data_IF_360396944899
#
_entry.id   IF_360396944899
#
_cell.length_a   1.000
_cell.length_b   1.000
_cell.length_c   1.000
_cell.angle_alpha   90.00
_cell.angle_beta   90.00
_cell.angle_gamma   90.00
#
_symmetry.space_group_name_H-M   'P 1'
#
loop_
_entity.id
_entity.type
_entity.pdbx_description
1 polymer ?
#
# COMPACT_ATOMS: atom_id res chain seq x y z
N UNK A 1 22.56 43.37 -0.24
CA UNK A 1 23.62 42.37 1.12
C UNK A 1 23.04 42.57 2.24
N UNK A 2 21.77 41.50 2.19
CA UNK A 2 21.06 41.14 3.19
C UNK A 2 21.57 40.41 4.35
N UNK A 3 21.45 40.73 6.01
CA UNK A 3 22.28 40.46 7.05
C UNK A 3 20.71 39.01 7.39
N UNK A 4 21.92 37.71 7.59
CA UNK A 4 20.14 36.55 8.14
C UNK A 4 20.66 36.44 9.70
N UNK A 5 20.04 36.60 10.68
CA UNK A 5 19.93 36.52 12.27
C UNK A 5 20.40 34.83 12.45
N UNK A 6 21.89 34.75 13.04
CA UNK A 6 22.11 33.36 13.31
C UNK A 6 21.86 33.21 14.57
N UNK A 7 20.73 32.56 14.49
CA UNK A 7 20.04 31.92 16.38
C UNK A 7 21.11 31.07 17.07
N UNK A 8 21.76 31.27 18.10
CA UNK A 8 22.40 30.44 18.74
C UNK A 8 21.60 29.76 19.47
N UNK A 9 21.65 28.44 19.53
CA UNK A 9 21.42 26.97 20.18
C UNK A 9 22.26 26.90 20.89
N UNK A 10 21.91 27.02 22.63
CA UNK A 10 22.29 26.80 24.18
C UNK A 10 22.03 25.29 23.77
N UNK A 11 23.35 24.75 24.26
CA UNK A 11 23.53 23.26 24.01
C UNK A 11 23.59 23.52 25.80
N UNK A 12 22.29 22.71 26.41
CA UNK A 12 22.11 22.52 27.62
C UNK A 12 22.89 20.68 28.02
N UNK A 13 23.78 20.88 28.17
CA UNK A 13 24.34 19.35 29.91
C UNK A 13 24.08 19.17 30.22
N UNK A 14 24.18 17.96 30.74
CA UNK A 14 24.09 17.10 32.25
C UNK A 14 22.59 16.59 32.20
N UNK A 15 22.31 15.24 32.01
CA UNK A 15 22.23 14.81 32.73
C UNK A 15 22.87 13.20 32.82
N UNK A 16 23.71 12.67 33.76
CA UNK A 16 23.79 11.58 34.50
C UNK A 16 23.38 10.52 35.08
N UNK A 17 22.89 9.68 34.15
CA UNK A 17 22.34 8.65 35.26
C UNK A 17 23.37 7.68 35.72
N UNK A 18 23.66 8.03 37.18
CA UNK A 18 24.19 7.05 38.03
C UNK A 18 22.93 5.91 37.76
N UNK A 19 23.80 4.68 37.27
CA UNK A 19 23.10 2.94 37.39
C UNK A 19 23.82 2.65 38.57
N UNK A 20 22.95 2.55 39.81
CA UNK A 20 23.70 1.83 41.04
C UNK A 20 23.89 -0.05 40.82
N UNK A 21 25.20 -0.25 41.18
CA UNK A 21 25.28 -1.78 40.73
C UNK A 21 24.65 -2.57 41.64
N UNK A 22 23.14 -3.24 42.43
CA UNK A 22 22.74 -3.95 42.67
C UNK A 22 23.66 -5.49 42.47
N UNK A 23 24.54 -5.51 44.18
CA UNK A 23 24.83 -7.09 43.73
C UNK A 23 23.77 -8.04 44.80
N UNK A 24 23.60 -8.78 44.05
CA UNK A 24 22.63 -9.62 44.26
C UNK A 24 23.24 -11.23 44.43
N UNK A 25 23.30 -10.92 46.04
CA UNK A 25 24.33 -11.95 46.55
C UNK A 25 24.10 -13.21 46.56
N UNK A 26 24.19 -14.26 45.45
CA UNK A 26 23.96 -15.79 45.10
C UNK A 26 24.10 -16.35 46.21
N UNK A 27 23.51 -17.06 46.89
CA UNK A 27 23.79 -18.06 47.44
C UNK A 27 23.30 -19.43 46.98
N UNK A 28 24.55 -20.09 47.23
CA UNK A 28 24.79 -21.18 46.84
C UNK A 28 23.80 -21.98 47.39
N UNK A 29 22.25 -22.42 46.76
CA UNK A 29 21.69 -23.65 46.92
C UNK A 29 22.66 -25.49 46.76
N UNK A 30 22.95 -25.79 47.93
CA UNK A 30 23.86 -26.99 47.86
C UNK A 30 23.13 -28.18 47.23
N UNK A 31 23.28 -28.24 45.67
CA UNK A 31 22.49 -29.48 45.18
C UNK A 31 22.90 -30.62 46.20
N UNK A 32 21.30 -31.33 46.73
CA UNK A 32 21.51 -32.69 47.56
C UNK A 32 21.45 -33.49 46.45
N UNK A 33 22.73 -34.02 46.16
CA UNK A 33 23.04 -35.63 45.17
C UNK A 33 22.64 -36.33 45.18
N UNK A 34 20.71 -36.86 44.81
CA UNK A 34 20.10 -37.73 44.11
C UNK A 34 21.23 -38.95 43.30
N UNK A 35 21.23 -39.86 44.10
CA UNK A 35 21.38 -40.54 43.48
C UNK A 35 21.07 -40.82 41.74
N UNK A 36 22.43 -41.19 41.38
CA UNK A 36 22.21 -41.26 39.55
C UNK A 36 21.31 -42.47 39.17
N UNK A 37 20.09 -42.24 38.42
CA UNK A 37 19.20 -43.58 37.93
C UNK A 37 20.22 -44.51 37.29
N UNK A 38 20.61 -45.61 37.72
CA UNK A 38 21.33 -46.51 37.21
C UNK A 38 21.13 -47.45 35.42
N UNK A 39 20.03 -46.25 35.11
CA UNK A 39 19.76 -46.73 33.71
C UNK A 39 18.75 -45.31 32.80
N UNK A 40 19.50 -44.21 32.40
CA UNK A 40 19.12 -43.42 31.33
C UNK A 40 18.12 -43.51 30.93
N UNK A 41 16.30 -43.11 31.13
CA UNK A 41 15.26 -43.15 30.48
C UNK A 41 15.04 -43.22 29.07
N UNK A 42 16.22 -42.58 28.74
CA UNK A 42 15.86 -42.01 27.49
C UNK A 42 16.04 -43.43 26.54
N UNK A 43 17.01 -44.33 26.87
CA UNK A 43 17.52 -45.34 26.53
C UNK A 43 16.12 -46.65 26.54
N UNK A 44 15.56 -46.66 27.50
CA UNK A 44 14.25 -47.64 28.01
C UNK A 44 13.30 -47.46 27.20
N UNK A 45 12.67 -46.44 26.58
CA UNK A 45 11.62 -46.02 25.79
C UNK A 45 12.06 -46.80 24.73
N UNK A 46 10.92 -48.01 24.03
CA UNK A 46 10.70 -48.32 22.77
C UNK A 46 10.18 -47.80 22.05
N UNK A 47 11.43 -47.54 21.17
CA UNK A 47 10.74 -46.39 19.99
C UNK A 47 9.48 -46.77 18.68
N UNK A 48 9.29 -48.62 18.89
CA UNK A 48 8.30 -48.96 17.95
C UNK A 48 6.95 -48.99 18.47
N UNK A 49 6.75 -48.40 19.95
CA UNK A 49 5.13 -47.80 20.75
C UNK A 49 4.71 -46.85 20.58
N UNK A 50 5.70 -45.87 19.80
CA UNK A 50 4.66 -44.80 19.69
C UNK A 50 3.59 -44.94 18.38
N UNK A 51 2.36 -44.60 18.98
CA UNK A 51 1.08 -44.43 18.02
C UNK A 51 1.66 -42.99 17.42
N UNK A 52 1.34 -42.93 15.80
CA UNK A 52 1.41 -42.01 15.11
C UNK A 52 0.64 -40.53 15.61
N UNK A 53 0.56 -39.94 16.76
CA UNK A 53 0.23 -38.58 17.28
C UNK A 53 0.77 -37.39 16.67
N UNK A 54 1.36 -37.34 15.93
CA UNK A 54 2.22 -36.61 15.15
C UNK A 54 1.78 -35.37 14.21
N UNK A 55 1.03 -34.63 13.97
CA UNK A 55 0.91 -33.60 12.56
C UNK A 55 1.53 -33.91 11.61
N UNK A 56 1.16 -33.81 10.84
CA UNK A 56 1.89 -34.46 9.20
C UNK A 56 2.95 -33.65 9.37
N UNK A 57 4.41 -34.43 9.17
CA UNK A 57 5.61 -33.78 8.77
C UNK A 57 5.52 -33.44 7.57
N UNK A 58 5.29 -31.96 7.55
CA UNK A 58 5.71 -30.79 6.36
C UNK A 58 6.77 -30.96 6.42
N UNK A 59 7.01 -31.80 4.69
CA UNK A 59 8.72 -32.06 4.44
C UNK A 59 9.25 -30.65 3.71
N UNK A 60 9.11 -29.50 4.18
CA UNK A 60 9.48 -28.43 3.38
C UNK A 60 10.54 -28.75 2.48
N UNK A 61 10.68 -28.41 1.07
CA UNK A 61 11.34 -28.22 0.37
C UNK A 61 12.54 -27.25 0.86
N UNK A 62 13.84 -27.83 0.73
CA UNK A 62 15.01 -27.21 1.01
C UNK A 62 15.53 -25.90 0.67
N UNK A 63 14.97 -25.57 -0.36
CA UNK A 63 15.39 -24.53 -1.39
C UNK A 63 14.52 -23.45 -0.80
N UNK A 64 13.44 -23.22 -0.09
CA UNK A 64 12.79 -21.83 0.20
C UNK A 64 13.53 -20.94 1.23
N UNK A 65 14.51 -19.71 0.22
CA UNK A 65 14.88 -19.58 1.70
C UNK A 65 14.10 -18.20 2.69
N UNK A 66 12.89 -17.91 2.23
CA UNK A 66 12.13 -17.14 3.03
C UNK A 66 11.79 -18.08 4.51
N UNK A 67 10.73 -19.32 3.52
CA UNK A 67 10.90 -20.43 4.92
C UNK A 67 11.54 -20.52 6.01
N UNK A 68 13.30 -20.51 5.54
CA UNK A 68 14.35 -20.74 6.44
C UNK A 68 14.34 -19.50 6.98
N UNK A 69 14.44 -18.18 6.34
CA UNK A 69 14.58 -17.02 7.02
C UNK A 69 13.76 -17.32 8.69
N UNK A 70 12.23 -17.69 8.04
CA UNK A 70 11.39 -17.31 9.26
C UNK A 70 11.91 -17.63 10.38
N UNK A 71 11.93 -19.34 10.26
CA UNK A 71 12.55 -20.54 11.07
C UNK A 71 13.73 -19.87 12.04
N UNK A 72 14.70 -19.10 11.58
CA UNK A 72 15.91 -18.50 12.30
C UNK A 72 15.29 -17.19 13.33
N UNK A 73 13.95 -16.53 12.61
CA UNK A 73 13.31 -16.13 13.28
C UNK A 73 12.87 -16.30 14.75
N UNK A 74 12.49 -17.84 14.44
CA UNK A 74 11.24 -18.45 15.48
C UNK A 74 12.84 -18.62 16.66
N UNK A 75 13.53 -19.18 15.79
CA UNK A 75 14.54 -19.59 16.58
C UNK A 75 15.09 -18.88 17.91
N UNK A 76 15.49 -17.58 16.96
CA UNK A 76 15.83 -16.21 17.58
C UNK A 76 14.73 -15.87 18.97
N UNK A 77 13.71 -15.97 18.35
CA UNK A 77 12.14 -15.43 20.06
C UNK A 77 12.34 -16.50 21.04
N UNK A 78 12.98 -17.75 20.62
CA UNK A 78 12.92 -18.61 21.73
C UNK A 78 14.54 -18.44 22.13
N UNK A 79 15.55 -18.08 21.82
CA UNK A 79 16.78 -18.37 22.93
C UNK A 79 16.75 -16.86 23.41
N UNK A 80 15.81 -15.95 22.62
CA UNK A 80 15.75 -14.52 23.45
C UNK A 80 14.72 -14.90 25.04
N UNK A 81 13.73 -15.42 24.81
CA UNK A 81 13.08 -15.74 26.04
C UNK A 81 14.10 -17.00 27.02
N UNK A 82 14.30 -17.86 26.34
CA UNK A 82 15.59 -18.32 27.26
C UNK A 82 16.77 -17.61 28.16
N UNK A 83 16.96 -16.35 27.86
CA UNK A 83 18.14 -15.71 27.79
C UNK A 83 19.28 -15.92 27.45
N UNK A 84 19.60 -16.57 26.63
CA UNK A 84 20.67 -17.37 25.67
C UNK A 84 21.33 -15.84 24.59
N UNK A 85 21.97 -14.71 25.09
CA UNK A 85 22.24 -13.66 24.64
C UNK A 85 23.15 -14.05 23.01
N UNK A 86 24.15 -15.10 23.26
CA UNK A 86 25.30 -15.01 22.45
C UNK A 86 24.71 -16.10 21.30
N UNK A 87 23.29 -16.45 21.58
CA UNK A 87 22.51 -16.93 20.80
C UNK A 87 21.87 -16.69 20.04
N UNK A 88 21.05 -15.49 20.44
CA UNK A 88 20.58 -14.84 19.49
C UNK A 88 21.31 -13.44 18.71
N UNK A 89 22.42 -13.18 18.90
CA UNK A 89 23.36 -12.59 18.40
C UNK A 89 23.87 -13.30 17.20
N UNK A 90 24.31 -14.70 17.22
CA UNK A 90 24.66 -15.26 16.23
C UNK A 90 23.40 -15.48 15.43
N UNK A 91 22.09 -15.39 15.53
CA UNK A 91 20.93 -15.75 14.12
C UNK A 91 20.20 -14.68 13.85
N UNK A 92 20.93 -13.48 14.96
CA UNK A 92 20.76 -12.27 13.85
C UNK A 92 22.24 -11.90 12.74
N UNK A 93 22.68 -12.29 12.97
CA UNK A 93 23.82 -12.59 12.15
C UNK A 93 23.37 -12.94 10.56
N UNK A 94 22.97 -14.57 11.45
CA UNK A 94 22.53 -15.32 9.94
C UNK A 94 21.39 -15.04 9.11
N UNK A 95 20.45 -14.34 10.36
CA UNK A 95 18.88 -14.24 9.20
C UNK A 95 19.82 -12.61 8.41
N UNK A 96 20.37 -11.69 8.71
CA UNK A 96 21.23 -10.81 8.45
C UNK A 96 21.47 -10.98 6.61
N UNK A 97 22.60 -12.12 7.09
CA UNK A 97 23.74 -12.28 6.19
C UNK A 97 22.24 -13.25 4.96
N UNK A 98 21.39 -14.00 5.55
CA UNK A 98 20.26 -14.96 4.38
C UNK A 98 19.30 -13.69 3.58
N UNK A 99 19.04 -12.27 4.25
CA UNK A 99 18.34 -11.43 3.82
C UNK A 99 19.17 -10.81 2.81
N UNK A 100 20.43 -10.71 3.06
CA UNK A 100 21.46 -9.70 2.02
C UNK A 100 21.37 -10.64 0.70
N UNK A 101 21.54 -11.91 1.24
CA UNK A 101 22.02 -12.85 0.17
C UNK A 101 20.79 -12.68 -0.85
N UNK A 102 19.44 -13.13 -0.26
CA UNK A 102 17.82 -12.86 -1.01
C UNK A 102 17.83 -11.30 -1.35
N UNK A 103 18.44 -10.26 -1.17
CA UNK A 103 18.08 -9.31 -1.86
C UNK A 103 19.60 -9.36 -3.11
N UNK A 104 20.55 -10.14 -3.05
CA UNK A 104 21.26 -9.98 -3.97
C UNK A 104 21.37 -10.93 -4.98
N UNK A 105 19.87 -12.02 -5.01
CA UNK A 105 19.47 -13.12 -6.01
C UNK A 105 18.63 -12.13 -6.90
N UNK A 106 17.87 -11.57 -5.88
CA UNK A 106 16.55 -11.18 -5.94
C UNK A 106 16.85 -9.77 -7.04
N UNK A 107 18.16 -8.83 -6.91
CA UNK A 107 18.58 -7.47 -8.07
C UNK A 107 19.17 -8.61 -8.78
N UNK A 108 20.26 -9.59 -8.97
CA UNK A 108 20.70 -10.71 -9.85
C UNK A 108 19.99 -11.26 -11.45
N UNK A 109 18.36 -11.55 -10.25
CA UNK A 109 17.43 -11.75 -11.85
C UNK A 109 16.79 -10.62 -11.91
N UNK A 110 16.42 -9.47 -11.14
CA UNK A 110 15.81 -8.19 -11.95
C UNK A 110 16.84 -7.96 -13.02
N UNK A 111 18.13 -7.96 -12.82
CA UNK A 111 19.07 -7.87 -13.64
C UNK A 111 19.39 -8.35 -15.38
N UNK A 112 18.90 -9.78 -15.14
CA UNK A 112 19.15 -10.55 -16.18
C UNK A 112 18.00 -10.24 -16.94
N UNK A 113 16.59 -10.41 -16.49
CA UNK A 113 15.08 -10.10 -16.81
C UNK A 113 15.20 -8.38 -17.57
N UNK A 114 16.12 -7.52 -17.16
CA UNK A 114 16.50 -6.55 -17.56
C UNK A 114 17.21 -6.50 -19.12
N UNK A 115 18.32 -7.33 -19.26
CA UNK A 115 19.43 -7.61 -20.07
C UNK A 115 18.62 -8.12 -20.91
N UNK A 116 17.62 -9.50 -20.83
CA UNK A 116 17.22 -10.15 -21.65
C UNK A 116 15.69 -9.28 -22.79
N UNK A 117 15.78 -8.35 -21.88
CA UNK A 117 14.45 -7.12 -22.38
C UNK A 117 15.43 -6.46 -24.00
N UNK A 118 16.97 -6.04 -23.14
CA UNK A 118 17.15 -4.95 -24.20
C UNK A 118 18.18 -5.57 -25.62
N UNK A 119 18.08 -7.24 -25.41
CA UNK A 119 18.58 -7.86 -26.64
C UNK A 119 17.71 -8.14 -27.94
N UNK A 120 16.57 -8.09 -27.81
CA UNK A 120 15.39 -7.82 -28.62
C UNK A 120 15.51 -7.44 -30.31
N UNK A 121 16.05 -6.07 -29.96
CA UNK A 121 15.84 -4.89 -30.95
C UNK A 121 17.00 -4.59 -31.65
N UNK A 122 17.94 -5.34 -31.66
CA UNK A 122 19.39 -5.10 -32.53
C UNK A 122 19.66 -6.09 -33.67
N UNK A 123 18.68 -7.31 -33.90
CA UNK A 123 19.02 -8.56 -34.97
C UNK A 123 18.16 -7.89 -35.98
N UNK A 124 17.56 -7.10 -36.67
CA UNK A 124 17.14 -6.54 -38.11
C UNK A 124 18.14 -6.48 -39.27
N UNK A 125 18.74 -7.78 -38.89
CA UNK A 125 18.98 -7.71 -40.91
C UNK A 125 18.87 -9.01 -41.10
N UNK A 126 17.58 -9.10 -41.65
CA UNK A 126 17.29 -10.02 -42.82
C UNK A 126 15.67 -10.00 -43.49
N UNK A 127 15.76 -9.45 -44.40
CA UNK A 127 14.46 -9.94 -45.49
C UNK A 127 12.68 -10.50 -45.29
N UNK A 128 12.17 -9.42 -45.59
CA UNK A 128 10.79 -9.39 -45.54
C UNK A 128 9.70 -10.65 -45.84
N UNK A 129 8.90 -10.71 -44.75
CA UNK A 129 7.57 -11.28 -44.84
C UNK A 129 6.96 -10.84 -44.14
N UNK A 130 5.88 -9.85 -43.68
CA UNK A 130 5.15 -9.57 -44.02
C UNK A 130 4.63 -9.35 -42.15
N UNK A 131 5.51 -8.97 -41.43
CA UNK A 131 5.30 -9.06 -39.97
C UNK A 131 4.66 -7.59 -39.80
N UNK A 132 3.43 -7.67 -38.90
CA UNK A 132 3.20 -6.13 -38.42
C UNK A 132 3.88 -5.53 -38.06
N UNK A 133 3.96 -4.43 -38.35
CA UNK A 133 4.80 -3.16 -37.97
C UNK A 133 3.90 -3.31 -36.24
N UNK A 134 4.66 -2.34 -35.73
CA UNK A 134 4.31 -2.02 -34.56
C UNK A 134 3.39 -1.20 -34.97
N UNK A 135 2.58 -0.75 -33.88
CA UNK A 135 0.83 -0.05 -33.90
C UNK A 135 2.30 1.29 -34.08
N UNK A 136 1.49 2.40 -35.09
CA UNK A 136 2.22 3.45 -35.59
C UNK A 136 1.53 4.19 -33.68
N UNK A 137 2.15 5.64 -33.81
CA UNK A 137 0.95 6.35 -32.89
C UNK A 137 -0.27 6.55 -32.91
N UNK A 138 -0.32 6.31 -34.23
CA UNK A 138 -2.19 6.65 -35.06
C UNK A 138 -2.69 5.40 -34.41
N UNK A 139 -2.12 4.38 -34.42
CA UNK A 139 -2.99 3.10 -34.19
C UNK A 139 -3.24 3.22 -32.59
N UNK A 140 -2.68 3.90 -32.07
CA UNK A 140 -3.14 4.16 -30.69
C UNK A 140 -4.58 5.03 -30.07
N UNK A 141 -4.87 5.97 -31.45
CA UNK A 141 -5.79 6.31 -31.66
C UNK A 141 -6.81 5.81 -31.99
N UNK A 142 -6.87 4.69 -32.77
CA UNK A 142 -7.82 3.74 -33.41
C UNK A 142 -8.65 2.58 -32.35
N UNK A 143 -7.76 2.27 -31.22
CA UNK A 143 -8.11 2.13 -30.09
C UNK A 143 -9.04 2.60 -29.14
N UNK A 144 -9.69 4.01 -29.69
CA UNK A 144 -11.10 4.63 -29.02
C UNK A 144 -10.41 4.77 -27.87
N UNK A 145 -9.39 5.29 -26.68
CA UNK A 145 -8.82 4.82 -25.57
C UNK A 145 -9.61 6.32 -25.03
N UNK A 146 -11.13 5.78 -23.97
CA UNK A 146 -11.50 6.59 -23.60
C UNK A 146 -9.89 7.22 -22.23
N UNK A 147 -9.95 8.31 -21.91
CA UNK A 147 -8.82 9.02 -21.93
C UNK A 147 -8.98 8.21 -20.02
N UNK A 148 -7.37 7.71 -19.83
CA UNK A 148 -6.81 6.89 -18.51
C UNK A 148 -7.77 7.16 -17.51
N UNK A 149 -8.40 6.93 -16.73
CA UNK A 149 -9.64 7.11 -15.77
C UNK A 149 -8.66 7.57 -14.42
N UNK A 150 -7.32 7.05 -14.39
CA UNK A 150 -6.60 7.51 -12.65
C UNK A 150 -5.48 8.03 -13.03
N UNK A 151 -4.95 8.77 -11.97
CA UNK A 151 -3.64 9.70 -11.76
C UNK A 151 -2.99 9.20 -10.89
N UNK A 152 -1.47 8.86 -11.08
CA UNK A 152 -1.29 8.69 -9.44
C UNK A 152 -0.78 9.78 -8.63
N UNK A 153 -1.07 9.90 -7.41
CA UNK A 153 -1.08 10.71 -6.46
C UNK A 153 0.30 10.30 -5.52
N UNK A 154 0.93 11.24 -4.55
CA UNK A 154 1.78 10.89 -3.35
C UNK A 154 0.53 10.55 -2.32
N UNK A 155 0.76 9.48 -1.60
CA UNK A 155 -0.08 8.88 -1.07
C UNK A 155 0.08 9.61 0.59
N UNK A 156 -1.04 10.17 1.26
CA UNK A 156 -1.24 10.97 2.42
C UNK A 156 -0.89 9.85 3.38
N UNK A 157 -1.70 8.24 3.96
CA UNK A 157 -1.69 7.83 4.30
C UNK A 157 -0.66 7.00 4.48
N UNK A 158 0.52 6.74 3.53
CA UNK A 158 1.46 6.13 3.24
C UNK A 158 2.66 6.29 2.68
N UNK A 159 3.39 7.32 3.85
CA UNK A 159 4.26 8.07 3.27
C UNK A 159 5.49 6.81 2.26
N UNK A 160 5.50 7.76 0.78
CA UNK A 160 6.70 7.10 -0.18
C UNK A 160 5.80 6.34 -1.02
N UNK A 161 4.56 5.76 -0.49
CA UNK A 161 3.72 5.27 -1.74
C UNK A 161 2.98 6.09 -2.82
N UNK A 162 2.42 5.77 -3.57
CA UNK A 162 1.54 6.51 -4.81
C UNK A 162 0.10 5.83 -4.64
N UNK A 163 -0.97 6.60 -4.96
CA UNK A 163 -2.49 5.86 -5.18
C UNK A 163 -2.80 6.56 -6.35
N UNK A 164 -4.02 5.85 -6.76
CA UNK A 164 -4.69 6.30 -7.94
C UNK A 164 -5.92 7.19 -7.16
N UNK A 165 -6.18 8.62 -8.07
CA UNK A 165 -6.70 9.26 -8.02
C UNK A 165 -7.28 9.45 -8.71
N UNK A 166 -8.60 10.18 -9.27
CA UNK A 166 -9.45 10.35 -10.48
C UNK A 166 -8.71 11.54 -10.73
N UNK A 167 -8.19 11.33 -12.66
CA UNK A 167 -7.75 12.03 -13.43
C UNK A 167 -8.96 13.29 -13.67
N UNK A 168 -8.74 14.25 -13.57
CA UNK A 168 -9.34 15.65 -14.30
C UNK A 168 -8.70 16.43 -15.46
N UNK A 169 -9.61 16.97 -16.65
CA UNK A 169 -8.83 17.00 -17.59
C UNK A 169 -8.34 15.97 -18.53
N UNK A 170 -8.04 16.79 -19.42
CA UNK A 170 -7.42 16.26 -21.02
C UNK A 170 -5.40 15.72 -20.45
N UNK A 171 -5.22 14.44 -21.06
CA UNK A 171 -3.61 14.20 -20.46
C UNK A 171 -3.19 14.82 -21.87
N UNK A 172 -1.50 15.59 -21.05
CA UNK A 172 -0.58 16.31 -22.27
C UNK A 172 -0.40 14.81 -22.73
N UNK A 173 0.48 15.07 -23.85
CA UNK A 173 1.70 14.36 -24.49
C UNK A 173 2.60 14.39 -23.88
N UNK A 174 2.90 12.91 -23.23
CA UNK A 174 4.33 12.83 -22.84
C UNK A 174 5.25 12.32 -24.16
N UNK A 175 6.23 12.78 -24.63
CA UNK A 175 6.98 12.47 -25.53
C UNK A 175 7.61 10.82 -25.04
N UNK A 176 7.89 9.34 -25.50
CA UNK A 176 7.75 8.46 -25.33
C UNK A 176 9.66 8.85 -24.69
N UNK A 177 9.58 7.81 -23.55
CA UNK A 177 10.78 7.66 -22.52
C UNK A 177 11.16 6.16 -22.95
N UNK A 178 12.09 5.53 -22.49
CA UNK A 178 12.58 4.33 -22.68
C UNK A 178 11.78 3.27 -22.41
N UNK A 179 11.67 2.24 -22.90
CA UNK A 179 9.90 1.38 -22.87
C UNK A 179 10.31 -0.03 -21.99
N UNK A 180 10.25 0.71 -20.86
CA UNK A 180 10.43 -0.53 -19.90
C UNK A 180 9.08 -1.45 -19.55
N UNK A 181 9.06 -2.64 -20.28
CA UNK A 181 7.88 -3.81 -20.63
C UNK A 181 6.89 -3.82 -19.36
N UNK A 182 8.39 -4.28 -18.50
CA UNK A 182 7.66 -4.72 -17.01
C UNK A 182 8.88 -4.03 -15.85
N UNK A 183 7.63 -3.77 -14.85
CA UNK A 183 8.46 -3.13 -13.64
C UNK A 183 7.84 -3.85 -12.63
N UNK A 184 8.92 -3.93 -12.09
CA UNK A 184 8.85 -4.42 -10.63
C UNK A 184 8.49 -3.33 -9.31
N UNK A 185 7.58 -3.74 -8.92
CA UNK A 185 7.11 -2.78 -7.64
C UNK A 185 6.80 -3.10 -6.51
N UNK A 186 6.98 -2.38 -5.42
CA UNK A 186 6.17 -2.72 -3.91
C UNK A 186 5.14 -2.47 -3.74
N UNK A 187 4.31 -3.03 -3.38
CA UNK A 187 2.88 -3.22 -2.68
C UNK A 187 2.72 -2.80 -1.26
N UNK A 188 1.91 -2.29 -0.58
CA UNK A 188 1.96 -1.72 0.95
C UNK A 188 0.39 -2.09 1.16
N UNK A 189 -0.30 -3.02 1.93
CA UNK A 189 -1.64 -3.38 2.09
C UNK A 189 -2.41 -2.23 3.07
N UNK A 190 -3.20 -1.66 2.87
CA UNK A 190 -4.17 -0.66 3.41
C UNK A 190 -4.77 -0.88 4.84
N UNK A 191 -5.51 0.05 5.38
CA UNK A 191 -6.21 0.18 6.59
C UNK A 191 -7.41 -0.13 5.99
N UNK A 192 -8.28 -1.27 6.79
CA UNK A 192 -9.24 -1.88 6.56
C UNK A 192 -9.07 -3.16 5.48
N UNK A 193 -8.15 -3.50 4.98
CA UNK A 193 -8.06 -4.75 4.44
C UNK A 193 -7.40 -5.80 4.91
N UNK A 194 -7.53 -7.04 4.41
CA UNK A 194 -7.06 -8.67 5.15
C UNK A 194 -5.22 -7.89 5.44
N UNK A 195 -4.73 -7.42 4.27
CA UNK A 195 -3.37 -7.05 3.81
C UNK A 195 -2.49 -6.23 4.71
N UNK A 196 -3.37 -5.35 5.68
CA UNK A 196 -3.18 -4.12 6.25
C UNK A 196 -1.60 -4.47 6.97
N UNK A 197 -0.59 -3.36 6.53
CA UNK A 197 0.78 -3.10 7.12
C UNK A 197 1.88 -4.50 6.62
N UNK A 198 1.09 -5.45 5.30
CA UNK A 198 1.71 -6.31 4.68
C UNK A 198 2.56 -5.25 3.36
N UNK A 199 3.71 -5.69 3.41
CA UNK A 199 4.52 -4.89 1.89
C UNK A 199 5.30 -6.23 1.43
N UNK A 200 4.24 -6.70 -0.34
CA UNK A 200 4.85 -7.45 -0.97
C UNK A 200 5.54 -7.23 -2.13
N UNK A 201 6.11 -7.44 -3.13
CA UNK A 201 6.97 -7.08 -4.12
C UNK A 201 5.69 -7.97 -5.55
N UNK A 202 5.46 -6.94 -6.46
CA UNK A 202 5.10 -7.24 -7.70
C UNK A 202 5.67 -6.94 -8.93
N UNK A 203 5.02 -7.05 -10.12
CA UNK A 203 5.03 -6.68 -11.42
C UNK A 203 4.12 -6.10 -12.38
N UNK A 204 4.37 -5.00 -12.48
CA UNK A 204 3.40 -4.32 -13.81
C UNK A 204 3.81 -4.00 -14.95
N UNK A 205 2.73 -4.27 -16.20
CA UNK A 205 2.99 -4.59 -17.31
C UNK A 205 2.36 -3.32 -18.14
N UNK A 206 3.79 -2.46 -18.47
CA UNK A 206 3.27 -1.22 -19.21
C UNK A 206 1.78 -1.19 -20.34
N UNK A 207 2.43 -2.46 -21.16
CA UNK A 207 1.21 -2.24 -22.03
C UNK A 207 -0.57 -2.01 -21.32
N UNK A 208 -0.95 -2.55 -20.42
CA UNK A 208 -2.00 -2.34 -19.53
C UNK A 208 -2.27 -1.43 -18.66
N UNK A 209 -0.99 -1.38 -17.63
CA UNK A 209 -0.97 -0.27 -16.78
C UNK A 209 -0.96 1.21 -17.14
N UNK A 210 -0.83 1.56 -18.70
CA UNK A 210 -0.91 3.20 -18.96
C UNK A 210 -1.93 3.43 -19.83
N UNK A 211 -3.23 2.14 -19.50
CA UNK A 211 -4.28 2.26 -19.95
C UNK A 211 -5.51 2.85 -18.74
N UNK A 212 -4.75 2.67 -17.84
CA UNK A 212 -4.90 3.07 -16.41
C UNK A 212 -4.62 4.21 -15.83
N UNK A 213 -3.84 4.87 -15.81
CA UNK A 213 -3.09 5.71 -15.38
C UNK A 213 -2.23 6.92 -16.40
N UNK A 214 -2.23 6.20 -17.30
CA UNK A 214 -1.41 7.37 -19.04
C UNK A 214 0.16 7.37 -18.83
N UNK A 215 0.66 7.55 -19.37
CA UNK A 215 2.40 7.74 -19.95
C UNK A 215 2.85 7.98 -18.69
N UNK A 216 2.57 9.23 -18.23
CA UNK A 216 3.23 10.15 -17.18
C UNK A 216 3.02 9.13 -15.96
N UNK A 217 1.69 8.67 -15.81
CA UNK A 217 1.09 7.72 -14.60
C UNK A 217 2.80 6.89 -14.47
N UNK A 218 2.66 5.97 -15.44
CA UNK A 218 3.84 5.32 -15.87
C UNK A 218 5.21 5.65 -15.56
N UNK A 219 5.66 6.88 -15.75
CA UNK A 219 7.05 7.28 -16.08
C UNK A 219 6.68 7.87 -14.11
N UNK A 220 5.95 8.32 -13.42
CA UNK A 220 6.21 8.15 -12.03
C UNK A 220 6.41 6.88 -11.62
N UNK A 221 5.80 5.92 -12.05
CA UNK A 221 5.87 4.60 -11.22
C UNK A 221 7.45 4.27 -11.62
N UNK A 222 7.94 4.73 -12.35
CA UNK A 222 9.60 3.93 -13.10
C UNK A 222 10.26 5.07 -12.01
N UNK A 223 10.05 5.91 -11.74
CA UNK A 223 10.80 6.61 -10.45
C UNK A 223 10.54 6.17 -9.18
N UNK A 224 9.29 6.03 -8.67
CA UNK A 224 8.79 5.60 -7.24
C UNK A 224 8.15 4.40 -7.51
N UNK A 225 8.41 3.33 -7.65
CA UNK A 225 8.05 1.55 -8.15
C UNK A 225 7.26 1.32 -6.61
N UNK A 226 6.60 2.11 -6.40
CA UNK A 226 5.75 1.80 -4.66
C UNK A 226 4.51 2.51 -5.10
N UNK A 227 3.66 1.33 -4.92
CA UNK A 227 2.01 1.91 -4.75
C UNK A 227 1.11 1.27 -3.66
N UNK A 228 -0.19 1.64 -3.20
CA UNK A 228 -1.18 1.00 -2.57
C UNK A 228 -1.73 -0.01 -2.81
N UNK A 229 -2.19 -0.97 -2.13
CA UNK A 229 -3.03 -2.31 -2.42
C UNK A 229 -4.03 -2.00 -3.53
N UNK A 230 -4.90 -1.06 -2.57
CA UNK A 230 -5.86 -0.41 -4.05
C UNK A 230 -5.25 -0.55 -5.36
N UNK A 231 -4.42 0.48 -5.70
CA UNK A 231 -3.96 1.08 -6.66
C UNK A 231 -3.67 -0.13 -7.38
N UNK A 232 -2.91 -0.88 -6.87
CA UNK A 232 -2.81 -2.22 -7.53
C UNK A 232 -3.62 -2.91 -8.25
N UNK A 233 -4.74 -3.26 -7.54
CA UNK A 233 -5.53 -3.73 -8.02
C UNK A 233 -6.37 -3.21 -9.16
N UNK A 234 -6.63 -2.08 -9.14
CA UNK A 234 -7.07 -0.33 -10.16
C UNK A 234 -6.93 -1.05 -11.00
N UNK A 235 -5.12 -1.20 -10.93
CA UNK A 235 -4.47 -1.14 -12.38
C UNK A 235 -4.23 -2.42 -12.64
N UNK A 236 -5.05 -3.66 -12.44
CA UNK A 236 -5.41 -4.62 -13.07
C UNK A 236 -3.67 -5.84 -13.06
N UNK A 237 -3.62 -5.25 -11.70
CA UNK A 237 -2.55 -5.81 -11.55
C UNK A 237 -2.44 -7.21 -11.12
N UNK A 238 -1.95 -7.78 -11.59
CA UNK A 238 -2.35 -10.08 -10.77
C UNK A 238 -0.91 -10.37 -10.41
N UNK A 239 -0.79 -11.03 -8.84
CA UNK A 239 0.46 -11.25 -8.32
C UNK A 239 1.00 -12.76 -8.88
N UNK A 240 -0.30 -13.21 -9.73
CA UNK A 240 0.58 -14.48 -10.53
C UNK A 240 1.38 -14.61 -11.19
N UNK A 241 2.14 -12.92 -11.57
CA UNK A 241 2.32 -12.58 -12.80
C UNK A 241 4.34 -12.49 -12.68
N UNK A 242 4.55 -12.62 -11.05
CA UNK A 242 5.98 -12.47 -10.74
C UNK A 242 6.47 -13.54 -11.02
N UNK A 243 6.11 -14.77 -10.46
CA UNK A 243 6.87 -16.04 -10.68
C UNK A 243 6.21 -17.39 -10.90
N UNK A 244 5.98 -17.75 -12.17
CA UNK A 244 5.39 -19.10 -12.60
C UNK A 244 5.80 -20.51 -11.66
N UNK A 245 6.76 -19.85 -10.88
CA UNK A 245 7.42 -21.20 -10.16
C UNK A 245 8.13 -20.64 -8.64
N UNK A 246 7.36 -19.34 -8.29
CA UNK A 246 7.86 -19.19 -6.96
C UNK A 246 6.42 -19.25 -5.87
N UNK A 247 6.95 -19.26 -4.90
CA UNK A 247 5.79 -18.85 -3.38
C UNK A 247 4.52 -18.57 -4.02
N UNK A 248 3.46 -19.10 -3.45
CA UNK A 248 2.35 -18.26 -3.57
C UNK A 248 2.32 -16.73 -3.02
N UNK A 249 2.00 -15.57 -3.59
CA UNK A 249 2.03 -14.17 -3.24
C UNK A 249 1.20 -13.92 -1.45
N UNK A 250 1.68 -13.62 -0.64
CA UNK A 250 1.45 -13.48 0.39
C UNK A 250 0.03 -12.81 0.64
N UNK A 251 -0.31 -11.88 -0.32
CA UNK A 251 -1.40 -10.91 -0.61
C UNK A 251 -2.61 -12.00 -1.14
N UNK A 252 -2.38 -12.41 -2.11
CA UNK A 252 -2.93 -13.88 -2.71
C UNK A 252 -3.26 -14.99 -1.54
N UNK A 253 -2.58 -15.49 -1.13
CA UNK A 253 -2.61 -16.45 0.32
C UNK A 253 -3.94 -16.10 1.47
N UNK A 254 -4.04 -14.65 2.08
CA UNK A 254 -4.79 -13.92 2.47
C UNK A 254 -6.15 -13.81 2.08
N UNK A 255 -6.42 -13.32 0.99
CA UNK A 255 -7.54 -13.19 -0.08
C UNK A 255 -7.25 -13.76 -1.12
N UNK A 256 -8.41 -14.92 -1.59
CA UNK A 256 -8.95 -15.60 -2.93
C UNK A 256 -9.46 -14.01 -3.76
N UNK A 257 -9.74 -12.96 -3.16
CA UNK A 257 -10.32 -12.11 -3.97
C UNK A 257 -9.52 -10.72 -3.85
N UNK A 258 -8.73 -10.58 -5.01
CA UNK A 258 -8.05 -9.16 -5.07
C UNK A 258 -9.13 -8.21 -4.77
N UNK A 259 -10.33 -7.84 -5.27
CA UNK A 259 -11.29 -6.86 -4.78
C UNK A 259 -11.24 -6.74 -2.97
N UNK A 260 -10.51 -7.58 -2.11
CA UNK A 260 -10.30 -7.48 -0.87
C UNK A 260 -9.40 -6.13 -0.46
N UNK A 261 -8.61 -6.36 -0.99
CA UNK A 261 -7.36 -5.11 -0.88
C UNK A 261 -7.45 -3.71 -1.38
N UNK A 262 -8.77 -3.37 -1.63
CA UNK A 262 -9.82 -2.14 -2.00
C UNK A 262 -10.47 -2.32 -0.65
N UNK A 263 -10.01 -0.84 0.69
CA UNK A 263 -10.74 -0.45 1.06
C UNK A 263 -12.03 -0.02 0.48
N UNK A 264 -13.78 -0.19 1.55
CA UNK A 264 -14.90 0.42 1.15
C UNK A 264 -14.78 2.29 0.93
N UNK A 265 -14.07 3.03 2.39
CA UNK A 265 -13.92 4.32 2.04
C UNK A 265 -13.17 4.81 0.80
N UNK A 266 -11.98 3.79 0.49
CA UNK A 266 -11.12 4.85 -0.73
C UNK A 266 -12.12 3.67 -2.24
N UNK A 267 -12.83 3.02 -2.13
CA UNK A 267 -13.59 3.01 -3.60
C UNK A 267 -14.42 3.69 -3.62
N UNK A 268 -15.33 4.47 -2.43
CA UNK A 268 -16.08 5.17 -2.29
C UNK A 268 -15.67 6.51 -2.96
N UNK A 269 -14.56 6.80 -2.27
CA UNK A 269 -13.65 8.39 -2.53
C UNK A 269 -13.54 8.15 -3.92
N UNK A 270 -12.98 7.34 -4.62
CA UNK A 270 -12.99 7.54 -6.23
C UNK A 270 -14.07 6.74 -6.78
N UNK A 271 -14.77 6.65 -6.61
CA UNK A 271 -16.02 6.68 -7.69
C UNK A 271 -16.85 7.61 -7.37
N UNK A 272 -16.77 8.59 -6.44
CA UNK A 272 -17.18 9.94 -6.60
C UNK A 272 -16.81 10.67 -7.33
N UNK A 273 -14.99 10.89 -7.13
CA UNK A 273 -14.34 11.33 -7.81
C UNK A 273 -14.49 11.19 -9.34
N UNK A 274 -15.14 10.07 -9.87
CA UNK A 274 -14.56 9.72 -11.27
C UNK A 274 -16.17 9.93 -11.78
N UNK A 275 -16.88 9.97 -10.65
CA UNK A 275 -18.18 10.56 -11.61
C UNK A 275 -18.77 11.93 -11.78
N UNK A 276 -17.82 12.99 -10.21
CA UNK A 276 -17.72 13.71 -10.48
C UNK A 276 -16.80 14.45 -11.46
N UNK A 277 -16.40 13.94 -12.28
CA UNK A 277 -15.77 14.09 -14.15
C UNK A 277 -16.41 13.79 -15.07
N UNK A 278 -17.79 13.51 -14.70
CA UNK A 278 -18.65 12.82 -15.70
C UNK A 278 -17.97 11.71 -16.44
N UNK A 279 -16.96 11.11 -15.80
CA UNK A 279 -16.89 9.60 -16.28
C UNK A 279 -17.70 8.26 -15.95
N UNK A 280 -17.76 6.96 -17.04
CA UNK A 280 -18.16 6.08 -16.37
C UNK A 280 -16.74 5.11 -15.67
N UNK A 281 -17.80 4.32 -14.43
CA UNK A 281 -16.48 4.05 -12.78
C UNK A 281 -16.51 2.92 -14.15
N UNK A 282 -14.40 2.92 -14.29
CA UNK A 282 -13.89 1.43 -14.33
C UNK A 282 -14.14 0.58 -13.96
N UNK A 283 -14.25 -0.61 -14.59
CA UNK A 283 -14.88 -2.24 -14.75
C UNK A 283 -14.53 -2.74 -13.23
N UNK A 284 -13.39 -2.60 -13.15
CA UNK A 284 -12.63 -3.42 -11.81
C UNK A 284 -13.12 -2.42 -10.19
N UNK A 285 -13.56 -0.99 -10.47
CA UNK A 285 -14.08 -0.21 -9.47
C UNK A 285 -15.18 -0.64 -9.43
N UNK A 286 -15.96 -0.39 -10.83
CA UNK A 286 -17.45 -0.99 -10.75
C UNK A 286 -17.68 -2.54 -9.97
N UNK A 287 -16.98 -3.18 -10.69
CA UNK A 287 -16.58 -4.48 -9.66
C UNK A 287 -16.63 -4.76 -8.29
N UNK A 288 -15.80 -3.76 -7.74
CA UNK A 288 -15.82 -3.84 -6.26
C UNK A 288 -16.86 -2.78 -5.46
N UNK A 289 -17.56 -2.11 -5.91
CA UNK A 289 -18.38 -1.27 -5.48
C UNK A 289 -19.79 -2.24 -5.78
N UNK A 290 -19.84 -2.94 -6.45
CA UNK A 290 -21.40 -3.44 -6.62
C UNK A 290 -21.30 -4.84 -5.46
N UNK A 291 -20.16 -5.54 -5.74
CA UNK A 291 -19.96 -6.84 -4.82
C UNK A 291 -20.10 -6.24 -3.34
N UNK A 292 -19.92 -5.44 -3.11
CA UNK A 292 -19.83 -5.04 -1.10
C UNK A 292 -21.04 -3.71 -1.11
N UNK A 293 -21.80 -3.68 -1.97
CA UNK A 293 -22.81 -2.48 -1.76
C UNK A 293 -22.43 -1.89 -1.56
N UNK A 294 -21.11 -1.21 -1.90
CA UNK A 294 -20.89 0.08 -1.83
C UNK A 294 -21.35 0.97 -2.66
N UNK A 295 -22.50 2.32 -1.57
CA UNK A 295 -23.33 3.30 -2.05
C UNK A 295 -22.54 4.33 -1.96
N UNK A 296 -22.30 4.06 -3.57
CA UNK A 296 -21.62 6.01 -4.28
C UNK A 296 -22.68 6.91 -4.01
N UNK A 297 -22.89 7.84 -3.68
CA UNK A 297 -23.79 8.59 -2.68
C UNK A 297 -24.23 9.32 -4.46
N UNK A 298 -25.10 8.75 -5.03
CA UNK A 298 -25.90 10.02 -6.54
C UNK A 298 -27.04 10.81 -5.55
N UNK A 299 -27.67 10.03 -3.98
CA UNK A 299 -28.48 10.44 -3.25
C UNK A 299 -28.78 11.78 -2.85
N UNK A 300 -28.10 12.79 -2.67
CA UNK A 300 -27.99 13.99 -3.08
C UNK A 300 -29.12 14.48 -4.22
N UNK A 301 -29.57 13.97 -4.84
CA UNK A 301 -30.21 14.47 -6.17
C UNK A 301 -31.89 13.60 -5.90
N UNK A 302 -32.00 12.64 -5.41
CA UNK A 302 -33.48 11.99 -4.91
C UNK A 302 -34.44 12.15 -4.07
N UNK A 303 -33.37 12.55 -2.72
CA UNK A 303 -34.18 12.36 -1.63
C UNK A 303 -35.17 13.81 -1.84
N UNK A 304 -34.45 14.80 -2.92
CA UNK A 304 -35.10 16.19 -3.15
C UNK A 304 -36.39 15.98 -3.55
N UNK A 305 -36.26 15.10 -4.37
CA UNK A 305 -37.88 14.77 -5.29
C UNK A 305 -39.02 14.27 -4.44
N UNK A 306 -38.79 13.31 -3.89
CA UNK A 306 -39.86 12.73 -2.54
C UNK A 306 -40.33 13.57 -1.15
N UNK A 307 -39.57 14.67 -1.05
CA UNK A 307 -40.44 15.32 -0.19
C UNK A 307 -41.40 16.23 -0.68
N UNK A 308 -42.87 15.63 -0.39
CA UNK A 308 -43.74 15.98 -0.33
C UNK A 308 -44.12 17.54 -0.50
N UNK A 309 -44.06 19.01 -1.17
CA UNK A 309 -44.59 19.86 -1.33
C UNK A 309 -45.73 20.42 -0.88
N UNK A 310 -46.10 20.29 0.57
CA UNK A 310 -47.14 20.72 1.47
C UNK A 310 -46.86 21.96 0.87
N UNK A 311 -48.28 22.20 -0.09
CA UNK A 311 -48.70 23.46 -0.55
C UNK A 311 -49.17 24.14 0.98
N UNK A 312 -48.42 24.66 2.22
CA UNK A 312 -49.21 25.77 2.77
C UNK A 312 -49.56 27.04 2.32
N UNK A 313 -50.66 27.10 2.40
CA UNK A 313 -51.53 28.04 2.41
C UNK A 313 -51.11 29.10 3.66
N UNK A 314 -51.15 30.53 2.92
CA UNK A 314 -51.00 31.67 3.61
C UNK A 314 -49.72 31.66 4.53
N UNK A 315 -48.99 32.70 3.73
CA UNK A 315 -47.99 33.72 4.84
C UNK A 315 -46.45 33.13 4.77
N UNK A 316 -45.62 33.64 4.41
CA UNK A 316 -44.81 33.24 3.83
C UNK A 316 -43.96 33.40 5.37
N UNK A 317 -43.13 32.31 5.66
CA UNK A 317 -41.83 32.32 7.04
C UNK A 317 -41.64 30.97 6.51
N UNK A 318 -40.54 30.50 6.46
CA UNK A 318 -40.07 29.04 5.77
C UNK A 318 -39.22 28.51 7.43
N UNK A 319 -39.82 27.89 8.11
CA UNK A 319 -39.08 27.60 9.34
C UNK A 319 -38.99 26.31 9.18
N UNK A 320 -37.50 25.67 9.11
CA UNK A 320 -37.10 24.35 9.11
C UNK A 320 -37.22 23.84 10.50
N UNK A 321 -37.99 23.12 10.84
CA UNK A 321 -37.98 22.22 11.79
C UNK A 321 -36.93 21.42 11.73
N UNK A 322 -35.60 21.39 12.30
CA UNK A 322 -34.74 20.80 12.95
C UNK A 322 -35.52 20.18 14.30
N UNK A 323 -35.83 18.69 13.98
CA UNK A 323 -36.16 17.79 14.85
C UNK A 323 -35.82 17.65 16.01
N UNK A 324 -36.10 17.38 17.22
CA UNK A 324 -36.25 17.34 18.76
C UNK A 324 -34.66 16.60 18.73
N UNK A 325 -33.35 17.19 19.29
CA UNK A 325 -32.63 16.31 20.13
C UNK A 325 -31.77 17.47 21.17
N UNK A 326 -33.20 17.45 22.96
CA UNK A 326 -32.50 17.65 23.92
C UNK A 326 -31.05 17.75 24.40
N UNK A 327 -30.36 18.41 24.18
CA UNK A 327 -29.07 18.52 24.58
C UNK A 327 -27.83 19.36 23.71
N UNK A 328 -28.53 20.89 23.61
CA UNK A 328 -27.15 22.07 23.96
C UNK A 328 -27.82 23.14 23.61
N UNK A 329 -28.47 24.10 24.19
CA UNK A 329 -28.36 25.44 24.04
C UNK A 329 -27.27 25.82 24.17
N UNK A 330 -26.50 26.27 22.70
CA UNK A 330 -25.57 27.92 22.54
C UNK A 330 -26.66 28.63 22.11
N UNK A 331 -26.78 29.48 23.60
CA UNK A 331 -26.89 31.32 22.90
C UNK A 331 -25.90 32.26 22.04
N UNK A 332 -26.00 32.21 20.87
CA UNK A 332 -25.72 33.34 20.16
C UNK A 332 -26.53 34.40 20.42
N UNK A 333 -25.68 35.14 20.76
CA UNK A 333 -25.99 36.80 21.01
C UNK A 333 -25.71 37.78 19.91
N UNK A 334 -26.90 37.89 19.13
CA UNK A 334 -27.15 38.91 17.68
C UNK A 334 -26.83 40.37 18.61
N UNK A 335 -25.81 40.56 18.78
CA UNK A 335 -25.51 42.45 18.62
C UNK A 335 -25.77 43.11 17.51
N UNK A 336 -27.00 43.39 17.56
CA UNK A 336 -27.23 44.66 16.16
C UNK A 336 -26.30 45.62 16.42
N UNK A 337 -26.05 46.81 15.53
CA UNK A 337 -26.38 48.17 15.36
C UNK A 337 -24.60 48.44 14.94
N UNK A 338 -24.57 48.56 13.39
CA UNK A 338 -24.17 49.96 12.95
C UNK A 338 -23.75 50.08 11.23
N UNK A 339 -24.48 50.53 10.49
CA UNK A 339 -24.29 51.68 9.90
C UNK A 339 -23.41 52.02 8.71
N UNK A 340 -23.68 52.04 7.71
CA UNK A 340 -23.19 53.30 7.08
C UNK A 340 -21.83 53.46 6.76
N UNK A 341 -21.46 52.75 5.01
CA UNK A 341 -20.79 53.48 4.06
C UNK A 341 -20.67 53.08 2.86
N UNK A 342 -21.33 53.86 2.19
CA UNK A 342 -21.45 54.08 0.37
C UNK A 342 -20.37 54.91 0.19
N UNK A 343 -19.25 54.52 -0.33
CA UNK A 343 -18.47 55.53 -1.31
C UNK A 343 -17.93 55.00 -2.32
N UNK A 344 -18.19 55.06 -3.00
CA UNK A 344 -17.40 55.26 -4.76
C UNK A 344 -16.00 55.55 -4.83
N UNK A 345 -14.95 54.60 -5.48
CA UNK A 345 -13.73 54.79 -5.70
C UNK A 345 -13.42 54.16 -6.93
N UNK A 346 -13.63 54.52 -8.01
CA UNK A 346 -13.01 54.65 -9.49
C UNK A 346 -11.96 55.23 -9.63
N UNK A 347 -10.83 54.82 -9.89
CA UNK A 347 -9.36 55.45 -10.36
C UNK A 347 -8.90 54.13 -11.33
N UNK A 348 -8.73 54.32 -12.44
CA UNK A 348 -8.30 54.28 -14.06
C UNK A 348 -6.84 55.04 -13.33
N UNK A 349 -5.75 54.19 -13.65
CA UNK A 349 -4.14 54.53 -14.19
C UNK A 349 -4.23 53.30 -15.21
N UNK A 350 -3.66 54.15 -16.26
CA UNK A 350 -2.46 53.81 -17.42
C UNK A 350 -1.51 55.10 -17.28
N UNK A 351 -0.59 54.06 -17.34
CA UNK A 351 0.84 54.50 -18.12
C UNK A 351 0.99 53.75 -19.17
#
# INVERSE_FOLDING_TARGET
>A
MVAIPMHHMEMSADESCDVKANKIKKKNKRHVKTPPPKEDPMWSADWTSVEPAAPPLEVFDMGDCATWIMQLVQRKARAQRQGKHKMVQKLEKEIATAMASQRKKESEVLREELEETVQLDDSADSQSLGTPEPPTDDEWDTFGFAEAPYRLVRSEAYSGFLEASARQGVVPHVKETKIVKRLPIRIIGELGTPAYGLVEGACLWRKKTILSIGVEGWEMLVRDPKITASTFVLLGGLFKDITHKGPVSLFASLTEDLSALVPDPRATVLGKEIMECGRALPSTLALVCEQRDVRIGTDRYNDLKDMPLRKGADNGVVIFNIGDSDDSMLEIGTTSDNELALRKGLRRTRC
#
